data_IF_252114608004
#
_entry.id   IF_252114608004
#
_cell.length_a   1.000
_cell.length_b   1.000
_cell.length_c   1.000
_cell.angle_alpha   90.00
_cell.angle_beta   90.00
_cell.angle_gamma   90.00
#
_symmetry.space_group_name_H-M   'P 1'
#
loop_
_entity.id
_entity.type
_entity.pdbx_description
1 polymer ?
2 non-polymer ?
3 water ?
#
# COMPACT_ATOMS: atom_id res chain seq x y z
C UNK A 1 -0.12 -10.52 19.79
N UNK A 2 0.12 -9.29 20.25
CA UNK A 2 1.53 -9.18 19.95
C UNK A 2 1.88 -8.52 18.64
N UNK A 3 3.17 -8.22 18.48
CA UNK A 3 3.69 -7.48 17.34
C UNK A 3 3.63 -8.26 16.03
N UNK A 4 3.80 -9.57 16.11
CA UNK A 4 3.74 -10.40 14.91
C UNK A 4 2.30 -10.51 14.41
N UNK A 5 1.35 -10.53 15.33
CA UNK A 5 -0.05 -10.46 14.92
C UNK A 5 -0.36 -9.11 14.24
N UNK A 6 0.21 -8.03 14.77
CA UNK A 6 0.04 -6.70 14.18
C UNK A 6 0.54 -6.65 12.74
N UNK A 7 1.66 -7.33 12.48
CA UNK A 7 2.24 -7.38 11.14
C UNK A 7 1.31 -8.15 10.19
N UNK A 8 0.78 -9.28 10.64
CA UNK A 8 -0.18 -10.03 9.83
C UNK A 8 -1.44 -9.22 9.51
N UNK A 9 -1.93 -8.45 10.47
CA UNK A 9 -3.12 -7.64 10.24
C UNK A 9 -2.88 -6.52 9.22
N UNK A 10 -1.69 -5.92 9.23
CA UNK A 10 -1.39 -4.89 8.22
C UNK A 10 -1.23 -5.51 6.83
N UNK A 11 -0.69 -6.72 6.78
CA UNK A 11 -0.59 -7.43 5.50
C UNK A 11 -1.97 -7.75 4.95
N UNK A 12 -2.90 -8.10 5.83
CA UNK A 12 -4.29 -8.35 5.43
C UNK A 12 -4.90 -7.09 4.81
N UNK A 13 -4.59 -5.94 5.41
CA UNK A 13 -5.03 -4.65 4.90
C UNK A 13 -4.45 -4.34 3.52
N UNK A 14 -3.19 -4.67 3.31
CA UNK A 14 -2.57 -4.46 2.00
C UNK A 14 -3.23 -5.35 0.93
N UNK A 15 -3.49 -6.61 1.27
CA UNK A 15 -4.15 -7.51 0.33
C UNK A 15 -5.54 -7.00 -0.07
N UNK A 16 -6.27 -6.46 0.90
CA UNK A 16 -7.59 -5.87 0.66
C UNK A 16 -7.54 -4.69 -0.32
N UNK A 17 -6.50 -3.86 -0.18
CA UNK A 17 -6.38 -2.71 -1.08
C UNK A 17 -5.96 -3.13 -2.48
N UNK A 18 -5.11 -4.14 -2.57
CA UNK A 18 -4.73 -4.67 -3.88
C UNK A 18 -5.93 -5.28 -4.59
N UNK A 19 -6.83 -5.90 -3.84
CA UNK A 19 -8.07 -6.41 -4.42
C UNK A 19 -8.96 -5.26 -4.96
N UNK A 20 -8.99 -4.14 -4.23
CA UNK A 20 -9.70 -2.94 -4.68
C UNK A 20 -9.08 -2.37 -5.97
N UNK A 21 -7.75 -2.39 -6.05
CA UNK A 21 -7.04 -1.92 -7.25
C UNK A 21 -7.44 -2.77 -8.47
N UNK A 22 -7.45 -4.08 -8.29
CA UNK A 22 -7.84 -5.00 -9.37
C UNK A 22 -9.29 -4.76 -9.82
N UNK A 23 -10.17 -4.45 -8.86
CA UNK A 23 -11.55 -4.18 -9.16
C UNK A 23 -11.71 -2.93 -10.03
N UNK A 24 -10.96 -1.89 -9.67
CA UNK A 24 -11.05 -0.63 -10.43
C UNK A 24 -10.43 -0.75 -11.82
N UNK A 25 -9.35 -1.52 -11.94
CA UNK A 25 -8.74 -1.72 -13.26
C UNK A 25 -9.67 -2.47 -14.20
N UNK A 26 -10.44 -3.41 -13.67
CA UNK A 26 -11.41 -4.12 -14.49
C UNK A 26 -12.52 -3.17 -14.93
N UNK A 27 -12.86 -2.22 -14.07
CA UNK A 27 -13.87 -1.22 -14.40
C UNK A 27 -13.36 -0.30 -15.50
N UNK A 28 -12.09 0.09 -15.41
CA UNK A 28 -11.49 0.94 -16.44
C UNK A 28 -11.44 0.24 -17.80
N UNK A 29 -11.03 -1.03 -17.81
CA UNK A 29 -10.99 -1.78 -19.06
C UNK A 29 -12.40 -1.99 -19.60
N UNK A 30 -13.35 -2.05 -18.66
CA UNK A 30 -14.78 -2.17 -18.93
C UNK A 30 -15.12 -3.56 -19.45
C UNK B 1 9.23 -0.85 19.95
N UNK B 2 10.43 -0.54 19.48
CA UNK B 2 11.12 -1.72 19.00
C UNK B 2 11.05 -1.92 17.50
N UNK B 3 11.86 -2.85 17.02
CA UNK B 3 12.01 -3.10 15.59
C UNK B 3 10.79 -3.75 14.93
N UNK B 4 10.08 -4.62 15.64
CA UNK B 4 8.90 -5.25 15.05
C UNK B 4 7.74 -4.25 14.92
N UNK B 5 7.63 -3.35 15.88
CA UNK B 5 6.66 -2.26 15.79
C UNK B 5 6.99 -1.35 14.61
N UNK B 6 8.28 -1.10 14.39
CA UNK B 6 8.74 -0.29 13.26
C UNK B 6 8.32 -0.91 11.94
N UNK B 7 8.40 -2.23 11.85
CA UNK B 7 8.00 -2.95 10.64
C UNK B 7 6.48 -2.86 10.44
N UNK B 8 5.72 -3.03 11.51
CA UNK B 8 4.27 -2.89 11.43
C UNK B 8 3.85 -1.48 10.98
N UNK B 9 4.56 -0.46 11.45
CA UNK B 9 4.26 0.93 11.05
C UNK B 9 4.53 1.22 9.57
N UNK B 10 5.60 0.64 9.02
CA UNK B 10 5.85 0.82 7.59
C UNK B 10 4.85 0.04 6.73
N UNK B 11 4.39 -1.11 7.21
CA UNK B 11 3.34 -1.84 6.49
C UNK B 11 2.05 -1.03 6.50
N UNK B 12 1.77 -0.35 7.61
CA UNK B 12 0.60 0.52 7.72
C UNK B 12 0.70 1.62 6.67
N UNK B 13 1.91 2.15 6.48
CA UNK B 13 2.16 3.17 5.46
C UNK B 13 1.94 2.65 4.04
N UNK B 14 2.36 1.42 3.78
CA UNK B 14 2.16 0.81 2.46
C UNK B 14 0.67 0.63 2.21
N UNK B 15 -0.07 0.17 3.22
CA UNK B 15 -1.51 0.00 3.06
C UNK B 15 -2.23 1.32 2.73
N UNK B 16 -1.80 2.41 3.38
CA UNK B 16 -2.35 3.74 3.10
C UNK B 16 -2.10 4.16 1.65
N UNK B 17 -0.92 3.86 1.13
CA UNK B 17 -0.63 4.25 -0.25
C UNK B 17 -1.37 3.37 -1.24
N UNK B 18 -1.54 2.09 -0.92
CA UNK B 18 -2.34 1.23 -1.80
C UNK B 18 -3.80 1.69 -1.83
N UNK B 19 -4.31 2.16 -0.70
CA UNK B 19 -5.65 2.72 -0.67
C UNK B 19 -5.71 3.97 -1.55
N UNK B 20 -4.65 4.77 -1.54
CA UNK B 20 -4.57 5.96 -2.40
C UNK B 20 -4.56 5.58 -3.88
N UNK B 21 -3.86 4.50 -4.22
CA UNK B 21 -3.84 4.05 -5.61
C UNK B 21 -5.25 3.67 -6.06
N UNK B 22 -5.96 2.90 -5.23
CA UNK B 22 -7.33 2.50 -5.57
C UNK B 22 -8.26 3.71 -5.73
N UNK B 23 -8.07 4.71 -4.88
CA UNK B 23 -8.86 5.92 -4.93
C UNK B 23 -8.71 6.71 -6.23
N UNK B 24 -7.46 6.78 -6.70
CA UNK B 24 -7.21 7.47 -7.97
C UNK B 24 -7.72 6.67 -9.16
N UNK B 25 -7.61 5.35 -9.09
CA UNK B 25 -8.13 4.49 -10.16
C UNK B 25 -9.66 4.57 -10.23
N UNK B 26 -10.29 4.72 -9.08
CA UNK B 26 -11.74 4.88 -9.06
C UNK B 26 -12.15 6.15 -9.80
N UNK B 27 -11.33 7.20 -9.69
CA UNK B 27 -11.61 8.45 -10.39
C UNK B 27 -11.42 8.27 -11.90
N UNK B 28 -10.37 7.56 -12.28
CA UNK B 28 -10.10 7.28 -13.69
C UNK B 28 -11.25 6.47 -14.29
N UNK B 29 -11.76 5.51 -13.53
CA UNK B 29 -12.88 4.68 -13.98
C UNK B 29 -14.14 5.51 -14.20
N UNK B 30 -14.26 6.62 -13.47
CA UNK B 30 -15.40 7.53 -13.63
C UNK B 30 -15.21 8.62 -14.70
N UNK B 31 -14.13 8.54 -15.47
CA UNK B 31 -13.89 9.50 -16.52
C UNK B 31 -13.16 10.73 -16.02
C UNK C 1 20.73 -2.67 13.22
N UNK C 2 21.11 -3.59 12.34
CA UNK C 2 20.62 -4.95 12.39
C UNK C 2 19.76 -5.30 11.20
N UNK C 3 19.47 -6.59 11.04
CA UNK C 3 18.65 -7.06 9.92
C UNK C 3 17.20 -6.64 10.09
N UNK C 4 16.60 -6.50 11.19
CA UNK C 4 15.23 -6.09 11.29
C UNK C 4 15.06 -4.62 10.90
N UNK C 5 16.06 -3.83 11.22
CA UNK C 5 16.10 -2.43 10.77
C UNK C 5 16.25 -2.35 9.25
N UNK C 6 17.07 -3.22 8.69
CA UNK C 6 17.20 -3.30 7.23
C UNK C 6 15.86 -3.59 6.56
N UNK C 7 15.07 -4.46 7.18
CA UNK C 7 13.76 -4.82 6.66
C UNK C 7 12.82 -3.62 6.73
N UNK C 8 12.83 -2.91 7.85
CA UNK C 8 12.01 -1.70 7.98
C UNK C 8 12.39 -0.64 6.95
N UNK C 9 13.68 -0.51 6.67
CA UNK C 9 14.13 0.48 5.70
C UNK C 9 13.69 0.13 4.28
N UNK C 10 13.68 -1.15 3.93
CA UNK C 10 13.19 -1.53 2.60
C UNK C 10 11.68 -1.35 2.49
N UNK C 11 10.96 -1.58 3.59
CA UNK C 11 9.52 -1.33 3.58
C UNK C 11 9.24 0.15 3.40
N UNK C 12 10.08 1.00 4.00
CA UNK C 12 9.96 2.45 3.82
C UNK C 12 10.13 2.83 2.36
N UNK C 13 11.07 2.18 1.69
CA UNK C 13 11.29 2.41 0.26
C UNK C 13 10.08 2.00 -0.58
N UNK C 14 9.45 0.89 -0.24
CA UNK C 14 8.27 0.44 -0.98
C UNK C 14 7.13 1.44 -0.80
N UNK C 15 6.93 1.91 0.42
CA UNK C 15 5.87 2.90 0.68
C UNK C 15 6.10 4.18 -0.12
N UNK C 16 7.35 4.61 -0.23
CA UNK C 16 7.68 5.80 -1.03
C UNK C 16 7.32 5.62 -2.50
N UNK C 17 7.58 4.43 -3.03
CA UNK C 17 7.29 4.18 -4.45
C UNK C 17 5.79 4.06 -4.69
N UNK C 18 5.06 3.46 -3.75
CA UNK C 18 3.60 3.39 -3.87
C UNK C 18 2.98 4.78 -3.83
N UNK C 19 3.56 5.66 -3.03
CA UNK C 19 3.14 7.06 -3.00
C UNK C 19 3.37 7.72 -4.35
N UNK C 20 4.50 7.42 -4.97
CA UNK C 20 4.82 7.95 -6.30
C UNK C 20 3.83 7.46 -7.35
N UNK C 21 3.44 6.18 -7.25
CA UNK C 21 2.48 5.58 -8.17
C UNK C 21 1.15 6.30 -8.08
N UNK C 22 0.67 6.53 -6.85
CA UNK C 22 -0.60 7.23 -6.65
C UNK C 22 -0.56 8.64 -7.24
N UNK C 23 0.58 9.31 -7.08
CA UNK C 23 0.71 10.66 -7.59
C UNK C 23 0.71 10.74 -9.11
N UNK C 24 1.41 9.79 -9.74
CA UNK C 24 1.46 9.75 -11.22
C UNK C 24 0.09 9.46 -11.84
N UNK C 25 -0.71 8.65 -11.15
CA UNK C 25 -2.07 8.35 -11.64
C UNK C 25 -2.94 9.60 -11.77
N UNK C 26 -2.68 10.61 -10.95
CA UNK C 26 -3.44 11.84 -11.06
C UNK C 26 -3.26 12.52 -12.42
N UNK C 27 -2.09 12.36 -13.04
CA UNK C 27 -1.84 12.92 -14.38
C UNK C 27 -2.54 12.18 -15.53
N UNK C 28 -3.06 10.98 -15.27
CA UNK C 28 -3.69 10.19 -16.33
C UNK C 28 -4.94 10.85 -16.92
X LIG D 1 -17.33 -2.39 -4.08
X LIG D 1 -18.05 -1.58 -4.98
X LIG D 1 -16.41 -1.50 -3.26
X LIG D 1 -15.77 -2.27 -2.26
X LIG D 1 -15.43 -1.72 -4.41
X LIG D 1 -15.64 -0.53 -3.69
#
# INVERSE_FOLDING_TARGET
XGELKAIAQELKAIAKECKAIAYELKAIAQGAG
XGELKAIAQELKAIAKECKAIAYELKAIAQGAG
XGELKAIAQELKAIAKECKAIAYELKAIAQGAG
GOL C1 O1 C2 O2 C3 O3
#
